data_IF_550934747268
#
_entry.id   IF_550934747268
#
_cell.length_a   1.000
_cell.length_b   1.000
_cell.length_c   1.000
_cell.angle_alpha   90.00
_cell.angle_beta   90.00
_cell.angle_gamma   90.00
#
_symmetry.space_group_name_H-M   'P 1'
#
loop_
_entity.id
_entity.type
_entity.pdbx_description
1 polymer ?
#
# COMPACT_ATOMS: atom_id res chain seq x y z
N UNK A 1 -3.54 15.99 -8.62
CA UNK A 1 -2.50 15.23 -8.26
C UNK A 1 -1.19 16.22 -7.74
N UNK A 2 -1.24 17.47 -7.64
CA UNK A 2 -0.51 18.39 -7.67
C UNK A 2 -0.15 18.74 -6.25
N UNK A 3 -0.67 18.00 -5.22
CA UNK A 3 -1.68 18.28 -3.88
C UNK A 3 -0.21 17.88 -2.94
N UNK A 4 0.16 18.98 -2.13
CA UNK A 4 1.13 19.02 -1.52
C UNK A 4 0.49 18.46 0.04
N UNK A 5 1.90 18.53 1.29
CA UNK A 5 1.28 18.12 2.51
C UNK A 5 0.11 18.86 2.88
N UNK A 6 -0.98 17.64 3.73
CA UNK A 6 -2.07 18.06 4.08
C UNK A 6 -2.62 17.06 5.34
N UNK A 7 -3.58 17.24 5.82
CA UNK A 7 -4.11 16.38 6.65
C UNK A 7 -5.36 15.73 5.76
N UNK A 8 -5.56 14.34 5.61
CA UNK A 8 -6.70 13.49 4.78
C UNK A 8 -7.55 12.68 5.49
N UNK A 9 -8.42 12.51 4.98
CA UNK A 9 -9.36 11.45 5.60
C UNK A 9 -9.03 9.96 4.88
N UNK A 10 -8.81 9.16 5.94
CA UNK A 10 -7.97 7.69 4.84
C UNK A 10 -9.28 7.38 4.30
N UNK A 11 -8.79 6.69 3.78
CA UNK A 11 -9.72 5.79 2.39
C UNK A 11 -10.36 4.86 3.43
N UNK A 12 -11.13 3.60 2.71
CA UNK A 12 -11.62 2.64 4.01
C UNK A 12 -10.55 1.72 3.24
N UNK A 13 -9.69 1.53 2.47
CA UNK A 13 -8.62 0.69 1.90
C UNK A 13 -7.53 0.80 2.51
N UNK A 14 -7.16 1.86 3.16
CA UNK A 14 -6.13 2.31 4.03
C UNK A 14 -6.31 1.67 5.40
N UNK A 15 -7.69 1.96 5.89
CA UNK A 15 -7.96 1.98 7.14
C UNK A 15 -7.95 0.38 7.37
N UNK A 16 -8.95 -0.43 6.10
CA UNK A 16 -8.49 -2.22 6.08
C UNK A 16 -7.36 -2.74 5.90
N UNK A 17 -5.83 -1.99 5.73
CA UNK A 17 -4.95 -2.30 5.71
C UNK A 17 -4.57 -2.04 6.33
N UNK A 18 -3.99 -0.66 7.31
CA UNK A 18 -3.44 -0.48 8.27
C UNK A 18 -4.49 -1.55 9.89
N UNK A 19 -5.64 -1.97 9.56
CA UNK A 19 -6.08 -2.41 10.85
C UNK A 19 -5.69 -3.71 11.04
N UNK A 20 -4.86 -4.37 10.30
CA UNK A 20 -4.00 -5.41 10.40
C UNK A 20 -2.31 -5.39 10.71
N UNK A 21 -2.03 -4.45 10.90
CA UNK A 21 -0.90 -3.56 11.30
C UNK A 21 -0.86 -3.91 12.67
N UNK A 22 0.58 -4.34 13.46
CA UNK A 22 0.82 -4.12 14.76
C UNK A 22 0.41 -2.76 15.23
N UNK A 23 0.85 -1.42 14.74
CA UNK A 23 0.66 -0.23 15.31
C UNK A 23 -0.76 -0.17 15.89
N UNK A 24 -1.86 -1.02 15.50
CA UNK A 24 -3.18 -0.80 15.58
C UNK A 24 -3.38 -2.31 16.33
N UNK A 25 -2.82 -3.22 17.00
CA UNK A 25 -3.59 -4.32 17.52
C UNK A 25 -3.46 -5.25 16.95
N UNK A 26 -2.75 -5.27 15.70
CA UNK A 26 -2.78 -6.53 14.41
C UNK A 26 -4.78 -7.06 14.95
N UNK A 27 -5.65 -6.38 15.34
CA UNK A 27 -6.71 -6.98 15.72
C UNK A 27 -7.98 -7.41 14.33
N UNK A 28 -7.71 -6.29 12.83
CA UNK A 28 -8.63 -6.12 11.93
C UNK A 28 -9.88 -5.25 12.12
N UNK A 29 -9.71 -4.65 13.52
CA UNK A 29 -10.71 -3.47 14.00
C UNK A 29 -10.60 -2.32 13.51
N UNK A 30 -11.55 -2.28 12.11
CA UNK A 30 -11.24 -0.63 11.11
C UNK A 30 -11.74 0.12 12.13
N UNK A 31 -12.43 0.16 13.38
CA UNK A 31 -12.57 1.62 14.76
C UNK A 31 -11.08 1.61 15.18
N UNK A 32 -9.81 0.94 15.24
CA UNK A 32 -9.03 1.19 16.02
C UNK A 32 -8.12 1.97 14.96
N UNK A 33 -8.35 2.20 14.07
CA UNK A 33 -7.38 2.86 13.21
C UNK A 33 -7.93 4.37 12.95
N UNK A 34 -7.03 5.64 13.18
CA UNK A 34 -7.49 6.85 13.30
C UNK A 34 -8.31 7.27 12.09
N UNK A 35 -9.11 7.89 11.94
CA UNK A 35 -9.93 8.40 10.53
C UNK A 35 -8.89 9.29 9.40
N UNK A 36 -7.88 9.63 9.88
CA UNK A 36 -7.75 10.92 9.24
C UNK A 36 -5.87 10.82 9.30
N UNK A 37 -5.16 11.10 8.48
CA UNK A 37 -3.63 11.41 8.60
C UNK A 37 -2.96 12.46 8.27
N UNK A 38 -1.68 13.14 8.33
CA UNK A 38 -0.95 13.81 7.93
C UNK A 38 -0.36 12.96 6.44
N UNK A 39 -0.12 13.70 5.32
CA UNK A 39 0.70 12.99 4.41
C UNK A 39 1.35 14.19 3.66
N UNK A 40 2.44 13.82 3.05
CA UNK A 40 3.37 14.26 2.15
C UNK A 40 2.86 14.71 0.89
N UNK A 41 1.87 14.18 0.23
CA UNK A 41 1.19 13.87 -0.49
C UNK A 41 2.16 13.78 -2.16
N UNK A 42 1.64 13.79 -3.47
CA UNK A 42 2.02 13.26 -4.70
C UNK A 42 2.90 14.57 -4.98
N UNK A 43 2.52 15.62 -4.87
CA UNK A 43 3.05 16.22 -5.40
C UNK A 43 4.79 17.13 -5.34
N UNK A 44 5.42 16.23 -3.52
CA UNK A 44 6.37 16.18 -3.39
C UNK A 44 7.27 15.13 -3.83
N UNK A 45 6.65 14.01 -4.53
CA UNK A 45 7.22 12.76 -4.76
C UNK A 45 6.88 13.40 -6.19
N UNK A 46 6.45 13.79 -7.12
CA UNK A 46 6.93 14.42 -8.62
C UNK A 46 8.10 15.13 -8.98
N UNK A 47 8.16 16.03 -7.40
CA UNK A 47 9.36 17.34 -7.22
C UNK A 47 10.56 16.69 -6.75
N UNK A 48 10.50 15.25 -6.38
CA UNK A 48 11.60 14.58 -6.28
C UNK A 48 12.60 14.10 -7.22
N UNK A 49 13.87 14.62 -6.87
CA UNK A 49 15.03 14.28 -7.58
C UNK A 49 15.45 12.58 -8.20
N UNK A 50 15.41 11.87 -7.09
CA UNK A 50 15.07 10.48 -6.74
C UNK A 50 13.39 9.81 -6.29
N UNK A 51 13.46 8.96 -7.10
CA UNK A 51 12.17 8.23 -6.84
C UNK A 51 12.50 6.75 -6.36
N UNK A 52 12.11 5.96 -4.88
CA UNK A 52 12.68 4.58 -4.53
C UNK A 52 11.46 4.19 -4.42
N UNK A 53 10.76 3.12 -4.93
CA UNK A 53 9.33 2.42 -4.71
C UNK A 53 10.00 0.75 -4.00
N UNK A 54 9.82 0.52 -2.88
CA UNK A 54 10.08 -0.49 -2.46
C UNK A 54 8.85 -1.17 -1.45
N UNK A 55 8.72 -2.50 -2.34
CA UNK A 55 7.52 -3.57 -1.77
C UNK A 55 8.94 -4.62 -1.28
N UNK A 56 8.39 -4.66 0.50
CA UNK A 56 8.78 -6.18 0.94
C UNK A 56 7.30 -6.40 1.86
N UNK A 57 7.85 -7.76 2.35
CA UNK A 57 7.11 -8.17 3.20
C UNK A 57 8.22 -8.27 4.66
N UNK A 58 6.87 -7.59 5.75
CA UNK A 58 7.90 -7.65 7.21
C UNK A 58 7.32 -8.56 8.01
N UNK A 59 6.33 -9.38 7.16
CA UNK A 59 4.81 -10.42 8.62
C UNK A 59 4.77 -11.17 7.74
N UNK A 60 3.99 -12.13 8.06
CA UNK A 60 3.38 -13.45 7.58
C UNK A 60 2.01 -13.22 7.75
N UNK A 61 1.21 -14.37 6.94
CA UNK A 61 -0.43 -14.11 7.53
C UNK A 61 -1.05 -13.92 6.10
N UNK A 62 -2.31 -13.14 6.88
CA UNK A 62 -3.17 -12.61 6.27
C UNK A 62 -2.52 -10.80 5.87
N UNK A 63 -1.80 -10.36 6.19
CA UNK A 63 -0.78 -9.19 6.07
C UNK A 63 -0.10 -9.78 5.39
N UNK A 64 0.27 -10.79 4.90
CA UNK A 64 1.69 -11.32 3.26
C UNK A 64 0.58 -11.29 2.37
N UNK A 65 -0.42 -11.55 2.37
CA UNK A 65 -1.31 -11.60 0.66
C UNK A 65 -1.80 -10.13 0.87
N UNK A 66 -2.03 -9.65 1.87
CA UNK A 66 -2.86 -7.85 1.77
C UNK A 66 -1.51 -6.81 1.03
N UNK A 67 -0.05 -7.45 1.51
CA UNK A 67 1.41 -6.16 0.94
C UNK A 67 1.43 -7.16 -0.66
N UNK A 68 1.29 -8.71 -0.81
CA UNK A 68 1.24 -9.43 -2.17
C UNK A 68 0.20 -8.76 -2.66
N UNK A 69 -0.69 -8.04 -3.05
CA UNK A 69 -1.79 -7.61 -3.43
C UNK A 69 -1.41 -6.13 -3.64
N UNK A 70 -1.11 -5.01 -2.50
CA UNK A 70 -1.04 -3.76 -2.73
C UNK A 70 0.13 -3.38 -4.17
N UNK A 71 1.50 -4.57 -3.41
CA UNK A 71 2.43 -4.75 -4.43
C UNK A 71 1.49 -4.57 -6.02
N UNK A 72 1.29 -5.88 -6.37
CA UNK A 72 0.66 -5.88 -7.78
C UNK A 72 -0.61 -4.38 -8.41
N UNK A 73 -1.11 -4.18 -7.36
CA UNK A 73 -1.81 -3.19 -7.56
C UNK A 73 -1.46 -1.91 -7.95
N UNK A 74 -0.02 -1.10 -7.18
CA UNK A 74 0.83 -0.44 -7.47
C UNK A 74 1.70 -0.31 -8.28
N UNK A 75 1.87 -1.60 -8.84
CA UNK A 75 3.33 -2.10 -10.19
C UNK A 75 2.53 -2.76 -11.55
N UNK A 76 1.24 -2.56 -11.49
CA UNK A 76 0.78 -3.17 -12.22
C UNK A 76 -0.53 -3.46 -12.98
N UNK A 77 -1.78 -2.35 -11.66
CA UNK A 77 -2.90 -2.29 -12.01
C UNK A 77 -2.96 -0.40 -12.69
N UNK A 78 -4.44 -0.54 -12.84
CA UNK A 78 -4.76 0.86 -13.18
C UNK A 78 -3.98 2.06 -12.67
N UNK A 79 -3.01 3.13 -13.16
CA UNK A 79 -2.59 4.22 -12.47
C UNK A 79 -4.05 4.98 -11.99
N UNK A 80 -4.44 4.93 -10.62
CA UNK A 80 -5.72 5.63 -10.03
C UNK A 80 -5.28 6.58 -8.69
N UNK A 81 -6.17 7.57 -8.52
CA UNK A 81 -5.30 8.02 -6.82
C UNK A 81 -6.06 7.39 -5.85
N UNK A 82 -7.32 6.20 -6.31
CA UNK A 82 -7.11 4.91 -5.14
C UNK A 82 -6.22 4.34 -4.45
N UNK A 83 -5.04 4.35 -5.34
CA UNK A 83 -3.95 3.22 -5.22
C UNK A 83 -3.03 4.35 -5.03
N UNK A 84 -2.81 5.19 -4.78
CA UNK A 84 -1.27 6.36 -4.56
C UNK A 84 -0.12 6.22 -5.17
N UNK A 85 0.34 4.86 -4.75
CA UNK A 85 1.59 4.65 -5.13
C UNK A 85 1.78 3.82 -6.88
N UNK A 86 0.96 3.90 -7.05
CA UNK A 86 0.97 3.57 -8.77
C UNK A 86 0.76 4.69 -9.69
N UNK A 87 0.74 5.83 -9.16
CA UNK A 87 1.50 7.25 -9.76
C UNK A 87 3.15 6.45 -10.06
N UNK A 88 3.93 5.94 -9.29
CA UNK A 88 5.28 5.83 -9.99
C UNK A 88 5.16 5.36 -11.03
N UNK A 89 4.13 4.56 -11.71
CA UNK A 89 4.07 3.93 -12.91
C UNK A 89 4.48 5.03 -14.25
N UNK A 90 3.84 6.28 -13.77
CA UNK A 90 4.00 7.68 -14.41
C UNK A 90 5.63 8.13 -14.64
N UNK A 91 6.04 7.68 -13.55
CA UNK A 91 7.50 8.52 -13.05
C UNK A 91 8.71 7.87 -13.51
N UNK A 92 9.71 8.37 -13.75
CA UNK A 92 10.88 7.73 -13.13
C UNK A 92 11.09 6.97 -11.78
N UNK A 93 11.16 5.96 -11.90
CA UNK A 93 11.07 5.15 -10.28
C UNK A 93 12.20 4.16 -10.09
N UNK A 94 12.83 3.89 -9.12
CA UNK A 94 13.78 2.77 -9.20
C UNK A 94 12.72 1.94 -8.37
N UNK A 95 12.05 0.72 -8.76
CA UNK A 95 11.22 -0.22 -8.06
C UNK A 95 12.14 -1.08 -7.48
N UNK A 96 12.15 -1.89 -6.10
CA UNK A 96 12.52 -2.42 -5.64
C UNK A 96 11.38 -3.84 -4.95
N UNK A 97 11.29 -4.61 -5.33
CA UNK A 97 10.50 -5.88 -4.83
C UNK A 97 11.13 -7.01 -4.39
N UNK A 98 10.62 -7.41 -3.28
CA UNK A 98 11.02 -8.48 -2.94
C UNK A 98 10.80 -9.78 -3.34
N UNK A 99 11.26 -11.11 -2.95
CA UNK A 99 11.12 -12.37 -3.88
C UNK A 99 10.08 -12.74 -3.19
N UNK A 100 9.34 -12.71 -1.70
CA UNK A 100 8.44 -13.21 -0.74
C UNK A 100 7.40 -11.85 -1.62
N UNK A 101 7.62 -11.01 -1.84
CA UNK A 101 6.42 -10.08 -1.87
C UNK A 101 6.22 -10.01 -3.39
N UNK A 102 6.86 -10.61 -4.39
CA UNK A 102 6.68 -10.62 -5.87
C UNK A 102 6.06 -12.69 -6.22
N UNK A 103 6.26 -13.26 -4.79
CA UNK A 103 5.84 -14.47 -4.91
C UNK A 103 3.68 -14.97 -5.33
N UNK A 104 4.00 -15.73 -5.65
CA UNK A 104 2.08 -16.06 -5.67
C UNK A 104 1.30 -15.73 -4.73
N UNK A 105 -0.12 -15.68 -5.33
CA UNK A 105 -0.99 -15.65 -4.36
C UNK A 105 -1.40 -16.73 -4.31
N UNK A 106 -2.21 -17.91 -3.91
CA UNK A 106 -2.98 -19.09 -4.44
C UNK A 106 -3.91 -19.15 -3.30
N UNK A 107 -5.20 -19.03 -3.48
CA UNK A 107 -5.98 -19.67 -3.30
C UNK A 107 -5.80 -20.79 -2.33
N UNK A 108 -6.45 -20.90 -0.68
CA UNK A 108 -6.07 -22.66 0.30
C UNK A 108 -7.03 -22.97 -0.33
N UNK A 109 -7.31 -24.09 -1.01
CA UNK A 109 -8.64 -25.05 -1.83
C UNK A 109 -9.22 -25.74 -0.30
N UNK A 110 -8.32 -26.41 0.10
CA UNK A 110 -8.95 -26.85 1.50
C UNK A 110 -9.55 -25.96 2.60
N UNK A 111 -9.31 -24.69 2.64
CA UNK A 111 -10.11 -23.29 3.64
C UNK A 111 -11.36 -22.92 2.97
N UNK A 112 -11.51 -23.36 1.53
CA UNK A 112 -12.51 -23.14 0.55
C UNK A 112 -12.62 -21.99 0.01
N UNK A 113 -11.64 -21.26 -0.28
CA UNK A 113 -11.51 -19.60 -0.74
C UNK A 113 -10.21 -19.52 -1.99
#
# INVERSE_FOLDING_TARGET
MKLGPRIVTLSPFTIAQNSLHGSFGYSGDLASVPPKAATIGPAEVIASKFRMDIHSLTTLGTKASWQRMVTRLAVHGPVTPRVPTSLHQMLKTDCYISETAAADIEPDWEMGY
#
